data_IF_282888768115
#
_entry.id   IF_282888768115
#
_cell.length_a   1.000
_cell.length_b   1.000
_cell.length_c   1.000
_cell.angle_alpha   90.00
_cell.angle_beta   90.00
_cell.angle_gamma   90.00
#
_symmetry.space_group_name_H-M   'P 1'
#
loop_
_entity.id
_entity.type
_entity.pdbx_description
1 polymer ?
#
# COMPACT_ATOMS: atom_id res chain seq x y z
N UNK A 1 7.99 -1.46 -0.87
CA UNK A 1 6.74 -1.10 -0.28
C UNK A 1 7.14 0.59 0.04
N UNK A 2 6.31 1.35 -0.03
CA UNK A 2 6.81 2.86 0.42
C UNK A 2 5.75 3.03 1.71
N UNK A 3 6.77 3.21 2.74
CA UNK A 3 6.20 3.67 4.24
C UNK A 3 4.75 5.06 4.12
N UNK A 4 4.23 5.19 4.26
CA UNK A 4 2.73 5.94 3.62
C UNK A 4 3.00 7.16 4.75
N UNK A 5 3.61 7.39 5.71
CA UNK A 5 3.24 8.26 6.70
C UNK A 5 4.47 9.16 6.19
N UNK A 6 5.68 9.05 5.32
CA UNK A 6 6.59 9.55 4.92
C UNK A 6 5.69 10.48 3.72
N UNK A 7 4.99 9.87 2.89
CA UNK A 7 4.47 10.73 1.37
C UNK A 7 3.46 11.29 1.75
N UNK A 8 4.35 12.48 0.34
CA UNK A 8 3.07 13.33 -0.01
C UNK A 8 2.74 12.70 -1.40
N UNK A 9 1.25 13.16 -1.21
CA UNK A 9 0.95 12.36 -2.86
C UNK A 9 -0.20 13.38 -3.67
N UNK A 10 -0.07 13.12 -4.87
CA UNK A 10 -0.88 14.41 -5.13
C UNK A 10 -1.72 13.56 -6.32
N UNK A 11 -3.11 13.61 -6.18
CA UNK A 11 -3.86 12.94 -7.06
C UNK A 11 -4.49 13.84 -8.05
N UNK A 12 -4.59 13.77 -9.10
CA UNK A 12 -5.01 14.84 -9.82
C UNK A 12 -6.35 14.06 -10.68
N UNK A 13 -7.42 14.57 -10.42
CA UNK A 13 -8.99 13.88 -10.62
C UNK A 13 -9.52 13.50 -9.59
N UNK A 14 -10.70 13.74 -9.38
CA UNK A 14 -11.80 13.60 -8.67
C UNK A 14 -13.02 12.94 -8.77
N UNK A 15 -12.96 11.66 -9.87
CA UNK A 15 -13.61 10.76 -9.25
C UNK A 15 -14.02 9.17 -8.95
N UNK A 16 -14.20 8.27 -8.90
CA UNK A 16 -14.37 6.78 -8.19
C UNK A 16 -13.00 6.46 -8.22
N UNK A 17 -12.03 6.29 -9.04
CA UNK A 17 -11.07 5.94 -9.34
C UNK A 17 -9.77 6.88 -8.42
N UNK A 18 -10.38 8.09 -8.34
CA UNK A 18 -9.13 9.05 -7.19
C UNK A 18 -9.63 8.76 -5.99
N UNK A 19 -10.85 8.72 -5.75
CA UNK A 19 -11.35 8.27 -4.06
C UNK A 19 -10.70 7.10 -3.66
N UNK A 20 -10.92 5.81 -4.71
CA UNK A 20 -10.18 5.00 -4.23
C UNK A 20 -8.73 4.73 -4.00
N UNK A 21 -7.80 5.18 -4.58
CA UNK A 21 -6.64 5.72 -4.27
C UNK A 21 -6.37 6.65 -3.54
N UNK A 22 -6.83 7.39 -3.11
CA UNK A 22 -6.88 8.69 -2.26
C UNK A 22 -7.06 7.77 -0.95
N UNK A 23 -8.14 6.76 -1.01
CA UNK A 23 -8.46 5.88 0.30
C UNK A 23 -7.53 5.04 0.53
N UNK A 24 -6.93 4.17 -0.09
CA UNK A 24 -5.28 3.19 0.12
C UNK A 24 -4.33 4.23 0.81
N UNK A 25 -4.01 4.96 -0.13
CA UNK A 25 -3.04 6.03 0.50
C UNK A 25 -3.13 6.22 2.25
N UNK A 26 -4.21 6.97 2.36
CA UNK A 26 -4.48 7.15 3.71
C UNK A 26 -4.76 6.38 4.69
N UNK A 27 -5.03 5.37 4.56
CA UNK A 27 -5.18 4.44 5.29
C UNK A 27 -3.79 3.62 5.77
N UNK A 28 -2.90 3.84 4.47
CA UNK A 28 -1.43 4.09 4.64
C UNK A 28 -0.54 4.70 5.54
N UNK A 29 -1.31 6.03 5.87
CA UNK A 29 -0.89 7.37 6.60
C UNK A 29 -0.19 8.27 5.66
N UNK A 30 -0.15 8.05 4.43
CA UNK A 30 -0.07 9.49 3.85
C UNK A 30 -0.79 10.68 3.91
N UNK A 31 -0.09 11.84 3.56
CA UNK A 31 -0.58 12.91 2.93
C UNK A 31 -1.11 12.89 1.77
N UNK A 32 -2.82 13.15 1.71
CA UNK A 32 -2.90 13.32 -0.04
C UNK A 32 -3.79 14.92 -0.08
N UNK A 33 -2.86 15.37 -1.04
CA UNK A 33 -3.58 16.82 -1.82
C UNK A 33 -4.02 16.29 -2.94
N UNK A 34 -5.38 16.65 -3.38
CA UNK A 34 -6.81 16.03 -4.63
C UNK A 34 -6.64 17.37 -5.33
N UNK A 35 -6.66 17.76 -6.57
CA UNK A 35 -6.83 18.64 -7.39
C UNK A 35 -7.85 18.02 -8.58
N UNK A 36 -9.04 18.48 -8.91
CA UNK A 36 -9.84 18.09 -9.83
C UNK A 36 -10.92 19.77 -10.16
N UNK A 37 -10.87 19.44 -11.02
CA UNK A 37 -12.27 20.47 -11.77
C UNK A 37 -13.53 20.33 -11.29
N UNK A 38 -13.86 19.10 -10.83
CA UNK A 38 -15.15 18.50 -10.05
C UNK A 38 -14.55 17.24 -9.22
N UNK A 39 -15.24 17.54 -7.78
CA UNK A 39 -14.54 16.78 -6.98
C UNK A 39 -16.39 15.80 -6.32
N UNK A 40 -16.20 14.46 -6.72
CA UNK A 40 -17.29 13.47 -6.51
C UNK A 40 -17.37 13.48 -4.91
N UNK A 41 -18.72 13.23 -4.56
CA UNK A 41 -19.27 12.81 -3.16
C UNK A 41 -18.26 11.83 -2.55
N UNK A 42 -17.94 10.63 -2.85
CA UNK A 42 -16.42 9.90 -2.23
C UNK A 42 -15.46 10.49 -1.67
N UNK A 43 -15.28 11.28 -2.54
CA UNK A 43 -14.18 12.37 -1.85
C UNK A 43 -14.40 13.30 -0.92
N UNK A 44 -15.08 13.58 -1.09
CA UNK A 44 -15.92 14.65 -0.21
C UNK A 44 -15.79 13.82 1.30
N UNK A 45 -16.46 12.66 1.41
CA UNK A 45 -16.50 12.05 2.80
C UNK A 45 -15.50 11.45 2.79
N UNK A 46 -14.51 10.82 2.17
CA UNK A 46 -12.87 11.09 2.36
C UNK A 46 -12.13 11.98 3.44
N UNK A 47 -12.51 13.27 2.88
CA UNK A 47 -11.86 14.32 2.78
C UNK A 47 -12.64 14.93 4.78
N UNK A 48 -14.02 14.43 4.60
CA UNK A 48 -14.41 14.48 6.11
C UNK A 48 -14.01 13.74 7.28
N UNK A 49 -14.01 12.42 6.76
CA UNK A 49 -13.19 11.76 7.60
C UNK A 49 -11.42 11.13 8.30
N UNK A 50 -10.89 11.39 6.88
CA UNK A 50 -9.27 11.96 7.20
C UNK A 50 -8.88 13.29 6.86
N UNK A 51 -8.57 13.83 7.87
CA UNK A 51 -7.84 15.15 8.11
C UNK A 51 -6.54 15.64 7.35
N UNK A 52 -5.76 14.02 6.77
CA UNK A 52 -5.20 14.17 6.13
C UNK A 52 -4.88 14.20 4.75
N UNK A 53 -6.20 14.16 4.16
CA UNK A 53 -6.51 14.51 2.40
C UNK A 53 -7.26 16.15 2.58
N UNK A 54 -6.48 16.63 1.44
CA UNK A 54 -7.58 18.10 1.19
C UNK A 54 -7.49 18.47 -0.04
N UNK A 55 -8.17 19.07 -0.53
CA UNK A 55 -8.80 18.93 -1.99
C UNK A 55 -8.71 20.29 -2.46
N UNK A 56 -8.71 20.50 -3.76
CA UNK A 56 -9.29 21.83 -4.24
C UNK A 56 -9.98 21.58 -5.85
N UNK A 57 -11.15 22.36 -5.41
CA UNK A 57 -12.06 22.50 -6.87
C UNK A 57 -11.51 23.38 -8.02
N UNK A 58 -10.78 22.83 -8.65
CA UNK A 58 -10.10 23.71 -9.91
C UNK A 58 -8.98 22.79 -10.99
N UNK A 59 -8.44 23.63 -12.36
CA UNK A 59 -7.85 22.81 -12.98
C UNK A 59 -6.44 22.48 -12.19
N UNK A 60 -5.80 21.56 -13.09
CA UNK A 60 -4.23 21.61 -12.44
C UNK A 60 -3.32 21.79 -13.34
N UNK A 61 -2.36 22.48 -12.82
CA UNK A 61 -1.46 23.27 -12.92
C UNK A 61 -0.04 22.76 -12.84
N UNK A 62 1.26 22.71 -13.67
CA UNK A 62 2.30 22.11 -13.29
C UNK A 62 2.84 22.09 -11.83
N UNK A 63 3.05 23.68 -11.55
CA UNK A 63 3.36 23.84 -9.93
C UNK A 63 2.59 22.77 -9.21
N UNK A 64 1.67 22.32 -9.38
CA UNK A 64 0.83 21.99 -8.44
C UNK A 64 1.69 20.26 -7.76
N UNK A 65 2.55 19.98 -8.81
CA UNK A 65 3.54 18.74 -8.24
C UNK A 65 4.21 19.05 -7.04
N UNK A 66 5.04 20.57 -6.92
CA UNK A 66 5.36 20.77 -5.93
C UNK A 66 6.61 19.65 -4.95
N UNK A 67 5.83 19.55 -3.71
CA UNK A 67 6.29 18.03 -2.82
C UNK A 67 6.74 17.26 -2.94
N UNK A 68 4.97 16.68 -3.62
CA UNK A 68 4.85 15.79 -3.90
C UNK A 68 5.78 14.35 -4.17
N UNK A 69 5.92 13.30 -3.21
CA UNK A 69 7.10 12.26 -4.00
C UNK A 69 6.25 11.55 -4.82
N UNK A 70 4.77 10.94 -4.62
CA UNK A 70 3.78 10.19 -5.46
C UNK A 70 2.84 11.27 -6.09
N UNK A 71 2.27 11.16 -7.43
CA UNK A 71 1.70 11.51 -8.16
C UNK A 71 0.67 10.49 -9.04
N UNK A 72 -0.39 11.08 -8.96
CA UNK A 72 -1.66 9.57 -9.37
C UNK A 72 -2.48 10.61 -10.33
N UNK A 73 -2.27 10.31 -11.90
CA UNK A 73 -3.17 11.06 -12.71
C UNK A 73 -4.32 10.01 -13.42
N UNK A 74 -5.42 11.09 -12.92
CA UNK A 74 -6.35 9.74 -12.70
C UNK A 74 -7.91 10.82 -12.86
N UNK A 75 -7.66 11.73 -14.07
CA UNK A 75 -9.08 11.93 -14.72
C UNK A 75 -9.57 11.40 -15.98
N UNK A 76 -10.36 11.89 -16.24
CA UNK A 76 -10.67 10.99 -17.82
C UNK A 76 -10.97 11.58 -18.96
N UNK A 77 -9.73 12.98 -18.91
CA UNK A 77 -8.88 13.73 -19.99
C UNK A 77 -7.34 13.18 -19.97
N UNK A 78 -7.18 12.66 -20.85
CA UNK A 78 -5.65 11.91 -21.37
C UNK A 78 -4.92 13.02 -21.49
N UNK A 79 -5.06 13.95 -21.84
CA UNK A 79 -4.28 15.40 -22.23
C UNK A 79 -3.18 15.56 -20.97
N UNK A 80 -4.78 16.16 -20.29
CA UNK A 80 -4.28 16.29 -18.34
C UNK A 80 -3.61 15.22 -18.13
N UNK A 81 -3.95 13.72 -18.04
CA UNK A 81 -3.08 12.77 -17.33
C UNK A 81 -2.06 12.80 -18.01
N UNK A 82 -1.79 12.73 -19.25
CA UNK A 82 -0.36 12.86 -19.86
C UNK A 82 0.72 13.89 -19.49
N UNK A 83 0.05 15.12 -19.36
CA UNK A 83 0.60 16.73 -18.72
C UNK A 83 1.03 16.29 -17.59
N UNK A 84 0.35 15.34 -16.68
CA UNK A 84 1.00 14.94 -15.05
C UNK A 84 2.28 14.45 -15.20
N UNK A 85 1.98 13.60 -16.12
CA UNK A 85 2.95 12.32 -16.04
C UNK A 85 4.33 13.10 -16.75
N UNK A 86 4.06 13.77 -17.29
CA UNK A 86 5.03 14.53 -18.10
C UNK A 86 5.64 15.63 -16.95
N UNK A 87 5.11 16.32 -16.21
CA UNK A 87 5.56 17.49 -15.20
C UNK A 87 6.25 16.18 -13.84
N UNK A 88 5.40 15.36 -13.44
CA UNK A 88 6.00 14.27 -12.48
C UNK A 88 7.59 13.61 -12.71
N UNK A 89 7.60 13.77 -14.62
CA UNK A 89 8.78 12.93 -14.78
C UNK A 89 9.80 14.12 -14.85
N UNK A 90 9.61 15.18 -15.47
CA UNK A 90 10.53 16.51 -15.10
C UNK A 90 11.05 16.40 -13.76
N UNK A 91 9.93 16.76 -12.69
CA UNK A 91 10.35 16.57 -11.59
C UNK A 91 10.49 15.76 -10.66
N UNK A 92 11.48 14.53 -11.76
CA UNK A 92 11.87 12.83 -10.82
C UNK A 92 10.88 12.25 -9.75
N UNK A 93 9.86 12.63 -10.11
CA UNK A 93 8.68 12.34 -9.17
C UNK A 93 8.26 10.57 -9.55
N UNK A 94 7.70 9.75 -8.96
CA UNK A 94 6.70 8.38 -8.98
C UNK A 94 5.69 9.04 -9.37
N UNK A 95 5.17 8.35 -10.92
CA UNK A 95 3.80 8.75 -11.33
C UNK A 95 2.93 7.41 -11.20
N UNK A 96 1.79 7.40 -11.49
CA UNK A 96 0.99 6.23 -11.69
C UNK A 96 0.09 6.79 -12.85
N UNK A 97 -0.20 6.37 -13.61
CA UNK A 97 -1.44 7.07 -14.96
C UNK A 97 -2.15 6.01 -14.80
N UNK A 98 -3.59 6.33 -14.77
CA UNK A 98 -4.70 5.31 -14.54
C UNK A 98 -5.29 4.55 -15.96
N UNK A 99 -5.23 5.90 -16.99
CA UNK A 99 -5.77 5.12 -18.41
C UNK A 99 -4.47 4.62 -19.08
N UNK A 100 -2.99 4.81 -18.92
CA UNK A 100 -1.90 4.55 -19.90
C UNK A 100 -0.60 4.57 -18.34
N UNK A 101 -0.87 2.77 -18.49
CA UNK A 101 0.38 2.57 -17.47
C UNK A 101 1.68 2.76 -18.15
N UNK A 102 2.21 2.66 -19.26
CA UNK A 102 3.03 2.69 -19.72
C UNK A 102 3.72 4.26 -19.75
N UNK A 103 3.05 5.38 -19.17
CA UNK A 103 3.53 6.47 -19.46
C UNK A 103 4.03 6.91 -17.73
N UNK A 104 3.30 5.69 -16.54
CA UNK A 104 3.72 5.71 -15.23
C UNK A 104 5.70 5.15 -14.81
N UNK A 105 5.63 5.16 -13.98
CA UNK A 105 7.24 4.67 -13.53
C UNK A 105 6.65 3.94 -11.93
N UNK A 106 5.27 4.08 -11.69
CA UNK A 106 5.03 2.93 -10.35
C UNK A 106 3.70 2.34 -10.71
N UNK A 107 3.32 1.39 -10.24
CA UNK A 107 1.99 0.72 -9.90
C UNK A 107 1.13 0.18 -9.29
N UNK A 108 0.25 0.73 -8.89
CA UNK A 108 -0.15 -0.07 -7.61
C UNK A 108 -0.64 -1.44 -8.02
N UNK A 109 -0.67 -2.15 -6.82
CA UNK A 109 -0.78 -3.39 -6.34
C UNK A 109 -2.05 -3.67 -6.02
N UNK A 110 -3.00 -5.32 -6.53
CA UNK A 110 -3.81 -5.31 -5.60
C UNK A 110 -3.53 -5.97 -4.53
N UNK A 111 -3.55 -5.69 -3.31
CA UNK A 111 -3.03 -5.96 -1.71
C UNK A 111 -3.97 -6.28 -1.12
N UNK A 112 -3.65 -7.35 -0.51
CA UNK A 112 -4.30 -8.33 0.95
C UNK A 112 -3.53 -8.10 2.57
N UNK A 113 -4.25 -7.66 3.16
CA UNK A 113 -3.64 -7.31 4.58
C UNK A 113 -4.35 -8.01 5.42
N UNK A 114 -3.68 -9.13 6.18
CA UNK A 114 -3.64 -9.71 7.14
C UNK A 114 -2.91 -9.21 8.79
N UNK A 115 -3.03 -8.31 9.61
CA UNK A 115 -2.04 -7.52 10.48
C UNK A 115 -1.17 -6.84 9.61
N UNK A 116 0.01 -7.25 10.08
CA UNK A 116 1.46 -6.81 9.35
C UNK A 116 1.84 -7.60 8.18
N UNK A 117 1.28 -8.55 7.32
CA UNK A 117 1.29 -9.52 6.88
C UNK A 117 0.70 -8.87 5.75
N UNK A 118 1.54 -8.08 4.29
CA UNK A 118 1.09 -7.65 3.21
C UNK A 118 1.41 -8.24 2.12
N UNK A 119 0.60 -8.63 1.05
CA UNK A 119 0.78 -9.52 0.19
C UNK A 119 0.21 -8.55 -1.63
N UNK A 120 0.93 -8.21 -2.11
CA UNK A 120 1.05 -7.24 -3.19
C UNK A 120 0.86 -7.87 -5.26
N UNK A 121 -0.11 -8.16 -5.42
CA UNK A 121 -0.16 -8.95 -6.77
C UNK A 121 -0.28 -7.93 -7.93
N UNK A 122 0.07 -8.18 -8.73
CA UNK A 122 -0.10 -7.50 -10.31
C UNK A 122 0.15 -9.02 -10.97
N UNK A 123 -0.65 -8.58 -12.23
CA UNK A 123 -0.78 -9.73 -13.09
C UNK A 123 -0.51 -8.81 -14.82
N UNK A 124 0.59 -8.79 -15.14
CA UNK A 124 0.95 -8.47 -16.40
C UNK A 124 0.02 -7.44 -17.19
N UNK A 125 -0.79 -6.04 -16.46
CA UNK A 125 -1.96 -5.24 -17.34
C UNK A 125 -3.25 -5.94 -17.18
N UNK A 126 -3.49 -7.40 -16.54
CA UNK A 126 -4.90 -7.26 -16.12
C UNK A 126 -5.30 -7.10 -14.60
N UNK A 127 -5.93 -5.90 -14.11
CA UNK A 127 -6.06 -5.86 -13.01
C UNK A 127 -7.60 -7.00 -12.25
N UNK A 128 -8.58 -7.32 -13.05
CA UNK A 128 -9.00 -8.16 -12.33
C UNK A 128 -8.36 -9.88 -12.31
N UNK A 129 -7.46 -10.30 -13.09
CA UNK A 129 -6.73 -11.40 -12.88
C UNK A 129 -5.82 -10.74 -11.35
N UNK A 130 -5.56 -9.89 -10.77
CA UNK A 130 -4.58 -9.65 -10.13
C UNK A 130 -5.31 -9.34 -8.96
N UNK A 131 -7.07 -9.00 -9.09
CA UNK A 131 -8.02 -9.18 -7.56
C UNK A 131 -8.56 -10.17 -7.34
N UNK A 132 -8.83 -11.13 -8.81
CA UNK A 132 -9.23 -12.67 -8.46
C UNK A 132 -8.26 -13.53 -7.55
N UNK A 133 -7.06 -13.15 -8.19
CA UNK A 133 -5.69 -13.94 -7.64
C UNK A 133 -5.38 -13.73 -5.79
N UNK A 134 -5.38 -11.85 -5.50
CA UNK A 134 -5.53 -11.53 -3.99
C UNK A 134 -6.57 -12.37 -3.42
N UNK A 135 -8.05 -12.57 -3.99
CA UNK A 135 -8.96 -12.81 -3.21
C UNK A 135 -8.93 -14.51 -2.62
N UNK A 136 -8.41 -15.28 -3.94
CA UNK A 136 -8.10 -16.60 -3.48
C UNK A 136 -6.51 -16.48 -2.56
N UNK A 137 -5.77 -15.77 -2.27
CA UNK A 137 -4.67 -15.78 -1.65
C UNK A 137 -5.38 -15.42 -0.22
N UNK A 138 -6.43 -13.98 0.03
CA UNK A 138 -6.74 -13.84 1.11
C UNK A 138 -7.43 -14.99 2.01
N UNK A 139 -7.76 -16.29 1.32
CA UNK A 139 -9.05 -17.04 2.01
C UNK A 139 -7.81 -18.16 2.85
N UNK A 140 -6.47 -17.85 2.37
CA UNK A 140 -5.85 -18.81 2.88
C UNK A 140 -4.87 -17.66 3.64
N UNK A 141 -4.38 -16.71 3.62
CA UNK A 141 -3.40 -15.88 4.50
C UNK A 141 -4.15 -14.77 5.08
N UNK A 142 -5.62 -15.75 6.23
CA UNK A 142 -6.25 -14.70 6.95
C UNK A 142 -5.42 -14.72 8.54
N UNK A 143 -6.44 -14.40 9.02
CA UNK A 143 -6.22 -14.08 10.63
C UNK A 143 -4.58 -14.49 11.53
N UNK A 144 -5.31 -15.76 11.15
CA UNK A 144 -4.13 -16.96 12.06
C UNK A 144 -2.60 -16.63 11.22
N UNK A 145 -2.33 -16.14 9.95
CA UNK A 145 -1.38 -15.72 9.56
C UNK A 145 -0.51 -14.55 10.08
N UNK A 146 -1.77 -13.30 10.53
CA UNK A 146 -1.13 -12.40 10.84
C UNK A 146 -0.98 -12.54 12.87
N UNK A 147 -1.83 -13.65 13.55
CA UNK A 147 -1.11 -13.86 14.29
C UNK A 147 0.55 -14.55 14.95
N UNK A 148 0.63 -15.04 13.93
CA UNK A 148 1.84 -15.74 13.69
C UNK A 148 3.18 -14.81 13.20
N UNK A 149 2.61 -14.11 12.50
CA UNK A 149 3.79 -12.70 11.98
C UNK A 149 4.20 -11.67 13.38
N UNK A 150 2.85 -11.58 14.05
CA UNK A 150 2.28 -11.19 15.36
C UNK A 150 3.36 -11.70 16.36
N UNK A 151 3.32 -12.98 16.51
CA UNK A 151 4.41 -13.37 17.27
C UNK A 151 5.63 -14.02 17.19
N UNK A 152 5.90 -13.73 16.24
CA UNK A 152 7.51 -13.89 15.65
C UNK A 152 8.18 -12.42 15.65
N UNK A 153 7.10 -11.58 15.51
CA UNK A 153 7.87 -9.89 15.34
C UNK A 153 8.07 -9.71 16.87
N UNK A 154 7.11 -10.14 17.87
CA UNK A 154 7.61 -9.40 19.19
C UNK A 154 8.42 -10.71 19.57
N UNK A 155 8.41 -12.01 19.34
CA UNK A 155 9.94 -12.94 20.04
C UNK A 155 11.26 -12.30 19.56
N UNK A 156 11.61 -11.49 18.17
CA UNK A 156 12.79 -11.29 17.45
C UNK A 156 12.90 -10.00 18.50
N UNK A 157 12.11 -8.88 18.67
CA UNK A 157 11.93 -7.78 19.34
C UNK A 157 12.64 -8.00 20.93
N UNK A 158 11.89 -9.28 21.58
CA UNK A 158 12.06 -9.60 22.82
C UNK A 158 13.77 -9.98 22.88
N UNK A 159 14.14 -10.53 22.24
CA UNK A 159 15.66 -11.64 21.85
C UNK A 159 16.50 -10.46 21.59
N UNK A 160 16.18 -9.59 20.66
CA UNK A 160 16.91 -8.53 20.05
C UNK A 160 17.32 -7.55 21.11
N UNK A 161 16.17 -6.80 21.57
CA UNK A 161 16.27 -5.86 22.82
C UNK A 161 16.98 -5.93 23.92
N UNK A 162 16.76 -7.82 24.59
CA UNK A 162 17.40 -8.46 25.56
C UNK A 162 18.81 -9.00 25.07
N UNK A 163 19.63 -8.49 23.75
CA UNK A 163 20.95 -8.84 23.55
C UNK A 163 21.29 -10.25 22.62
N UNK A 164 19.82 -11.13 22.89
CA UNK A 164 20.63 -12.32 22.03
C UNK A 164 19.75 -12.47 20.83
N UNK A 165 20.48 -12.03 20.32
CA UNK A 165 20.76 -12.03 18.39
C UNK A 165 21.06 -13.41 18.28
N UNK A 166 22.06 -14.30 18.75
CA UNK A 166 22.28 -15.54 18.24
C UNK A 166 21.23 -16.60 18.57
N UNK A 167 20.55 -16.44 19.45
CA UNK A 167 19.18 -16.77 20.16
C UNK A 167 17.79 -16.98 19.10
N UNK A 168 17.96 -15.74 18.46
CA UNK A 168 16.95 -15.15 17.66
C UNK A 168 17.43 -15.99 16.21
N UNK A 169 18.62 -16.03 15.86
CA UNK A 169 19.16 -16.61 14.67
C UNK A 169 18.57 -18.07 14.65
N UNK A 170 18.47 -19.13 15.87
CA UNK A 170 18.39 -20.72 16.04
C UNK A 170 17.15 -20.40 16.36
N UNK A 171 15.98 -19.09 16.58
CA UNK A 171 14.70 -19.72 16.70
C UNK A 171 13.95 -19.33 15.26
N UNK A 172 14.65 -18.22 14.47
CA UNK A 172 14.34 -18.22 12.63
C UNK A 172 14.85 -19.16 11.86
N UNK A 173 15.62 -20.07 12.11
CA UNK A 173 15.91 -21.29 11.50
C UNK A 173 14.91 -22.28 11.80
N UNK A 174 14.56 -22.69 13.13
CA UNK A 174 13.93 -23.42 14.05
C UNK A 174 11.81 -23.26 13.08
N UNK A 175 11.86 -22.18 13.52
CA UNK A 175 10.08 -21.94 13.46
C UNK A 175 9.96 -21.31 12.07
N UNK A 176 10.78 -20.72 11.09
CA UNK A 176 10.77 -20.41 9.53
C UNK A 176 11.03 -21.20 8.51
N UNK A 177 10.76 -22.24 8.74
CA UNK A 177 11.53 -23.34 7.99
C UNK A 177 10.64 -23.77 6.48
N UNK A 178 10.62 -24.71 5.77
CA UNK A 178 9.48 -24.99 5.13
C UNK A 178 8.21 -25.68 5.57
N UNK A 179 8.04 -25.73 6.36
CA UNK A 179 7.22 -26.17 7.72
C UNK A 179 6.26 -24.91 8.10
N UNK A 180 6.71 -23.46 7.85
CA UNK A 180 6.12 -22.60 8.60
C UNK A 180 4.52 -22.52 8.00
N UNK A 181 4.00 -22.77 6.88
CA UNK A 181 2.80 -22.06 6.29
C UNK A 181 1.93 -23.58 7.21
N UNK A 182 2.64 -24.51 6.88
CA UNK A 182 1.78 -25.58 7.81
C UNK A 182 1.57 -25.53 9.48
N UNK A 183 2.61 -25.34 9.96
CA UNK A 183 2.08 -24.67 11.37
C UNK A 183 1.31 -23.54 12.23
N UNK A 184 1.56 -23.12 11.22
CA UNK A 184 0.56 -21.42 11.12
C UNK A 184 -1.25 -21.95 10.88
N UNK A 185 -1.19 -22.79 9.31
CA UNK A 185 -2.12 -23.39 9.83
C UNK A 185 -3.12 -24.61 10.59
N UNK A 186 -2.26 -25.45 11.21
CA UNK A 186 -2.65 -26.16 12.27
C UNK A 186 -2.12 -25.05 13.90
N UNK A 187 -2.24 -23.77 13.84
CA UNK A 187 -2.39 -23.12 14.89
C UNK A 187 -0.89 -23.66 16.04
N UNK A 188 -0.04 -24.32 15.76
CA UNK A 188 1.41 -24.72 16.73
C UNK A 188 2.40 -23.37 16.79
N UNK A 189 1.78 -22.20 15.60
CA UNK A 189 3.05 -21.33 15.48
C UNK A 189 3.21 -20.50 17.22
N UNK A 190 2.43 -20.08 17.81
CA UNK A 190 2.14 -19.48 19.23
C UNK A 190 2.85 -20.28 20.15
N UNK A 191 2.66 -21.45 20.79
CA UNK A 191 3.31 -22.83 21.61
C UNK A 191 4.53 -22.92 21.42
N UNK A 192 5.07 -23.57 20.15
CA UNK A 192 6.29 -23.39 20.03
C UNK A 192 7.20 -21.73 19.63
N UNK A 193 7.12 -20.78 19.26
CA UNK A 193 7.45 -19.27 19.57
C UNK A 193 7.55 -19.63 21.20
N UNK A 194 6.80 -19.80 22.03
CA UNK A 194 6.64 -19.65 23.46
C UNK A 194 7.98 -20.37 24.33
N UNK A 195 8.53 -21.44 23.28
CA UNK A 195 10.05 -22.27 24.31
C UNK A 195 10.76 -21.13 23.82
N UNK A 196 11.08 -20.29 23.25
CA UNK A 196 12.57 -19.24 22.96
C UNK A 196 12.40 -18.41 23.95
N UNK A 197 13.20 -17.85 24.15
CA UNK A 197 13.38 -16.48 25.35
C UNK A 197 13.24 -16.60 27.23
#
# INVERSE_FOLDING_TARGET
MLHGEAIEALIVGGGAVAARKARALLIAGARVRLIAVEVGTEVRELAGAYPKLHFEERSYASSDIGNAQLVLASTNDRGINRRVADDAHAAHRLVNVADDPARGNCRTTATHRAGDLVIGITAGGVPSAAVRIRDSLAARFDDRYAAAVATLASLRRRLIDGGASDEWARASEALIDDRFCERVEQGTMESEAAQWG
#
